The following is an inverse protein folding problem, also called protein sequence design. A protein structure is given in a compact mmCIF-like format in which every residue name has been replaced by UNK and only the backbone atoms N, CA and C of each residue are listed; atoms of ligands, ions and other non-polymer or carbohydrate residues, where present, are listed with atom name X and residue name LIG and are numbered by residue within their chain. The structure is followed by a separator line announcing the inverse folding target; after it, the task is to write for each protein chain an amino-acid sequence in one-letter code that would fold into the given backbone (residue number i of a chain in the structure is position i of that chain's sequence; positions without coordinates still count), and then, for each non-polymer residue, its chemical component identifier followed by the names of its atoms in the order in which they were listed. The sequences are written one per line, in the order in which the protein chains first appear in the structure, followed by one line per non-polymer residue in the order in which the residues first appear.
data_IF_403357117338
#
_entry.id   IF_403357117338
#
_cell.length_a   1.000
_cell.length_b   1.000
_cell.length_c   1.000
_cell.angle_alpha   90.00
_cell.angle_beta   90.00
_cell.angle_gamma   90.00
#
_symmetry.space_group_name_H-M   'P 1'
#
loop_
_entity.id
_entity.type
_entity.pdbx_description
1 polymer ?
#
# COMPACT_ATOMS: atom_id res chain seq x y z
N UNK A 1 3.48 8.79 10.82
CA UNK A 1 2.10 7.98 10.82
C UNK A 1 1.18 8.82 9.69
N UNK A 2 0.36 7.32 9.08
CA UNK A 2 -0.08 7.35 7.52
C UNK A 2 -1.41 8.00 8.24
N UNK A 3 -2.49 8.57 7.39
CA UNK A 3 -4.11 9.00 7.54
C UNK A 3 -4.41 8.00 6.51
N UNK A 4 -4.00 6.96 5.42
CA UNK A 4 -4.81 5.90 4.24
C UNK A 4 -3.77 5.39 4.40
N UNK A 5 -3.93 3.72 4.24
CA UNK A 5 -2.69 2.97 3.44
C UNK A 5 -3.93 1.93 3.05
N UNK A 6 -3.13 2.00 1.63
CA UNK A 6 -3.94 1.09 0.78
C UNK A 6 -3.01 0.20 -0.06
N UNK A 7 -3.70 -1.19 -0.36
CA UNK A 7 -3.03 -2.65 -1.41
C UNK A 7 -3.89 -2.01 -2.30
N UNK A 8 -3.29 -2.16 -3.55
CA UNK A 8 -4.18 -2.25 -5.20
C UNK A 8 -3.73 -3.18 -5.38
N UNK A 9 -4.48 -4.50 -6.45
CA UNK A 9 -3.96 -5.47 -7.25
C UNK A 9 -3.86 -4.67 -8.12
N UNK A 10 -2.87 -5.11 -9.24
CA UNK A 10 -2.43 -5.00 -10.56
C UNK A 10 -3.52 -4.55 -11.34
N UNK A 11 -5.09 -5.45 -11.34
CA UNK A 11 -6.11 -5.17 -12.48
C UNK A 11 -6.58 -3.55 -11.96
N UNK A 12 -5.83 -2.82 -10.89
CA UNK A 12 -6.35 -1.39 -10.10
C UNK A 12 -7.71 -1.77 -9.14
N UNK A 13 -8.39 -2.71 -8.96
CA UNK A 13 -9.13 -3.03 -7.77
C UNK A 13 -8.23 -2.84 -6.49
N UNK A 14 -9.17 -2.34 -5.25
CA UNK A 14 -8.32 -2.53 -4.27
C UNK A 14 -9.00 -3.47 -3.36
N UNK A 15 -7.42 -4.06 -2.81
CA UNK A 15 -7.01 -5.65 -2.09
C UNK A 15 -7.60 -5.30 -0.40
N UNK A 16 -6.86 -4.49 -0.04
CA UNK A 16 -6.94 -3.06 0.98
C UNK A 16 -7.63 -1.77 1.04
N UNK A 17 -8.41 -1.44 1.25
CA UNK A 17 -8.10 0.55 2.31
C UNK A 17 -8.57 0.27 3.36
N UNK A 18 -7.68 1.38 3.98
CA UNK A 18 -8.44 2.00 5.48
C UNK A 18 -7.25 3.12 5.49
N UNK A 19 -8.75 4.42 5.74
CA UNK A 19 -8.49 5.80 6.77
C UNK A 19 -8.69 5.96 7.86
N UNK A 20 -8.02 6.94 8.42
CA UNK A 20 -8.72 7.73 9.70
C UNK A 20 -8.36 8.85 9.42
N UNK A 21 -9.55 9.96 9.37
CA UNK A 21 -10.99 9.47 10.28
C UNK A 21 -11.34 9.03 9.55
N UNK A 22 -12.51 7.67 9.92
CA UNK A 22 -13.19 7.46 8.89
C UNK A 22 -14.48 8.05 7.72
N UNK A 23 -14.71 9.06 8.04
CA UNK A 23 -15.31 10.69 8.00
C UNK A 23 -15.17 11.29 6.67
N UNK A 24 -14.06 10.55 6.20
CA UNK A 24 -12.95 11.29 4.99
C UNK A 24 -12.64 9.88 3.95
N UNK A 25 -13.47 9.03 4.43
CA UNK A 25 -13.32 7.83 3.41
C UNK A 25 -13.40 7.40 1.96
N UNK A 26 -14.36 8.33 1.37
CA UNK A 26 -14.95 8.45 0.42
C UNK A 26 -13.78 9.54 -0.53
N UNK A 27 -13.18 10.61 0.25
CA UNK A 27 -11.93 11.03 -0.62
C UNK A 27 -10.74 10.69 -0.18
N UNK A 28 -10.43 9.92 0.60
CA UNK A 28 -9.03 8.64 0.62
C UNK A 28 -8.90 8.01 -0.69
N UNK A 29 -10.85 7.51 -1.04
CA UNK A 29 -10.55 6.48 -2.52
C UNK A 29 -10.46 7.08 -3.20
N UNK A 30 -11.53 8.47 -3.79
CA UNK A 30 -10.94 8.75 -4.98
C UNK A 30 -9.18 9.49 -5.05
N UNK A 31 -8.53 10.07 -3.98
CA UNK A 31 -7.42 10.18 -3.73
C UNK A 31 -6.51 9.07 -4.38
N UNK A 32 -6.28 7.63 -3.29
CA UNK A 32 -5.74 6.82 -3.86
C UNK A 32 -5.95 5.84 -5.47
N UNK A 33 -7.33 6.39 -6.15
CA UNK A 33 -7.67 5.81 -7.45
C UNK A 33 -7.25 7.16 -8.66
N UNK A 34 -7.11 8.22 -8.24
CA UNK A 34 -6.45 9.17 -9.20
C UNK A 34 -4.68 9.08 -8.90
N UNK A 35 -4.02 8.74 -7.96
CA UNK A 35 -3.04 8.45 -7.83
C UNK A 35 -2.39 7.46 -8.35
N UNK A 36 -2.92 6.82 -8.98
CA UNK A 36 -2.55 5.21 -9.87
C UNK A 36 -2.49 5.65 -10.92
N UNK A 37 -3.08 7.02 -11.62
CA UNK A 37 -2.37 7.35 -13.19
C UNK A 37 -0.89 7.61 -12.67
N UNK A 38 -0.07 8.40 -11.67
CA UNK A 38 0.83 9.43 -11.79
C UNK A 38 2.07 7.74 -11.57
N UNK A 39 1.66 6.72 -10.82
CA UNK A 39 2.13 5.32 -11.21
C UNK A 39 2.43 4.60 -11.76
N UNK A 40 1.11 4.41 -12.64
CA UNK A 40 1.58 3.76 -13.96
C UNK A 40 2.45 4.77 -14.86
N UNK A 41 2.34 6.01 -14.59
CA UNK A 41 3.02 6.99 -15.86
C UNK A 41 4.58 6.79 -15.11
N UNK A 42 4.78 6.61 -14.26
CA UNK A 42 6.39 6.95 -13.41
C UNK A 42 7.09 5.59 -13.47
N UNK A 43 6.16 4.27 -13.07
CA UNK A 43 6.44 3.04 -13.84
C UNK A 43 7.07 2.54 -14.97
N UNK A 44 6.52 2.98 -15.78
CA UNK A 44 6.88 3.33 -17.91
C UNK A 44 7.53 4.06 -17.88
N UNK A 45 7.52 5.12 -17.13
CA UNK A 45 8.96 6.21 -16.77
C UNK A 45 10.59 5.44 -16.92
N UNK A 46 10.26 4.69 -15.59
CA UNK A 46 11.82 4.03 -15.27
C UNK A 46 12.20 2.71 -15.81
N UNK A 47 11.16 2.23 -16.74
CA UNK A 47 11.85 0.46 -17.78
C UNK A 47 12.72 0.74 -18.58
N UNK A 48 12.96 2.43 -18.86
CA UNK A 48 13.92 2.99 -19.95
C UNK A 48 15.18 2.52 -19.66
N UNK A 49 15.72 2.43 -17.74
CA UNK A 49 16.72 2.64 -17.70
C UNK A 49 17.52 0.93 -17.37
N UNK A 50 18.40 0.45 -17.81
CA UNK A 50 19.28 -0.20 -17.64
C UNK A 50 19.57 -1.08 -15.87
N UNK A 51 19.39 0.11 -15.40
CA UNK A 51 20.42 0.05 -13.94
C UNK A 51 19.44 0.09 -12.74
N UNK A 52 18.07 0.32 -12.97
CA UNK A 52 17.49 0.98 -11.48
C UNK A 52 16.31 -0.30 -11.64
N UNK A 53 16.39 -1.42 -11.93
CA UNK A 53 14.91 -2.54 -11.51
C UNK A 53 15.24 -2.87 -9.77
N UNK A 54 15.45 -2.57 -9.21
CA UNK A 54 15.69 -3.27 -7.64
C UNK A 54 14.83 -2.01 -7.17
N UNK A 55 14.76 -0.71 -7.59
CA UNK A 55 14.35 0.38 -6.76
C UNK A 55 12.47 0.01 -6.73
N UNK A 56 12.02 -0.51 -5.88
CA UNK A 56 10.52 -1.04 -5.44
C UNK A 56 9.82 0.09 -5.15
N UNK A 57 10.11 0.95 -4.92
CA UNK A 57 9.93 2.41 -4.30
C UNK A 57 9.80 3.73 -5.11
N UNK A 58 8.54 4.17 -5.05
CA UNK A 58 9.07 5.16 -5.58
C UNK A 58 9.03 7.07 -4.98
N UNK A 59 10.10 7.21 -5.64
CA UNK A 59 11.05 8.50 -5.09
C UNK A 59 11.84 8.21 -3.93
N UNK A 60 12.62 9.36 -3.41
CA UNK A 60 13.75 9.26 -2.54
C UNK A 60 13.04 8.68 -0.31
N UNK A 61 12.25 7.85 -0.89
CA UNK A 61 12.19 6.82 0.22
C UNK A 61 13.24 6.44 1.06
N UNK A 62 14.47 6.44 0.71
CA UNK A 62 15.83 5.41 1.07
C UNK A 62 16.51 5.59 1.99
N UNK A 63 15.98 6.57 3.01
CA UNK A 63 16.35 6.31 4.78
C UNK A 63 15.48 6.96 5.90
N UNK A 64 14.12 7.16 5.09
CA UNK A 64 13.12 7.32 6.22
C UNK A 64 12.47 6.77 7.13
N UNK A 65 11.85 7.25 8.22
CA UNK A 65 10.83 6.28 8.52
C UNK A 65 10.08 5.52 8.00
N UNK A 66 9.36 6.04 6.83
CA UNK A 66 8.56 5.89 5.95
C UNK A 66 9.47 4.66 4.85
N UNK A 67 10.65 4.13 4.78
CA UNK A 67 10.86 2.94 4.13
C UNK A 67 10.71 2.07 5.52
N UNK A 68 10.67 2.37 6.27
CA UNK A 68 10.44 0.99 7.72
C UNK A 68 9.13 0.85 7.80
N UNK A 69 7.74 1.71 7.58
CA UNK A 69 6.85 1.46 7.44
C UNK A 69 6.04 1.18 6.26
N UNK A 70 6.55 1.28 5.01
CA UNK A 70 6.72 -0.22 3.68
C UNK A 70 6.92 -1.67 3.75
N UNK A 71 8.28 -1.43 4.04
CA UNK A 71 8.93 -2.57 4.45
C UNK A 71 7.59 -4.17 5.57
N UNK A 72 7.47 -2.96 6.71
CA UNK A 72 6.63 -3.99 7.58
C UNK A 72 5.33 -4.19 6.83
N UNK A 73 4.50 -3.13 6.03
CA UNK A 73 3.58 -3.65 5.55
C UNK A 73 3.65 -4.68 4.18
N UNK A 74 4.57 -4.75 4.01
CA UNK A 74 5.16 -5.69 2.47
C UNK A 74 5.30 -6.80 2.90
N UNK A 75 6.12 -6.84 4.19
CA UNK A 75 6.62 -8.57 5.10
C UNK A 75 4.67 -8.78 5.19
N UNK A 76 3.65 -7.98 6.38
CA UNK A 76 2.47 -8.73 6.66
C UNK A 76 1.58 -8.88 4.86
N UNK A 77 1.67 -7.94 4.20
CA UNK A 77 1.08 -8.53 2.31
C UNK A 77 1.21 -10.03 2.32
N UNK A 78 3.13 -10.34 2.80
CA UNK A 78 3.24 -11.44 1.86
C UNK A 78 2.65 -12.29 2.56
N UNK A 79 2.77 -12.51 4.14
CA UNK A 79 2.01 -13.33 5.34
C UNK A 79 0.83 -13.83 5.07
N UNK A 80 -0.14 -13.06 4.51
CA UNK A 80 -1.03 -13.04 4.04
C UNK A 80 -1.38 -13.86 2.76
N UNK A 81 -0.47 -13.47 1.55
CA UNK A 81 -0.36 -14.30 0.42
C UNK A 81 -0.10 -15.36 0.26
N UNK A 82 0.94 -15.68 1.00
CA UNK A 82 1.39 -16.70 1.56
C UNK A 82 0.63 -17.81 2.36
N UNK A 83 -0.66 -17.36 2.79
CA UNK A 83 -1.78 -18.05 3.53
C UNK A 83 -2.52 -19.21 2.69
N UNK A 84 -2.40 -20.46 2.46
CA UNK A 84 -2.73 -21.00 1.97
C UNK A 84 -4.50 -21.67 1.79
N UNK A 85 -5.03 -20.95 2.72
CA UNK A 85 -6.74 -20.56 2.33
C UNK A 85 -6.87 -19.08 2.28
N UNK A 86 -5.95 -18.56 1.64
CA UNK A 86 -6.03 -17.11 1.14
C UNK A 86 -6.27 -17.31 -0.34
N UNK A 87 -7.57 -16.75 -0.85
CA UNK A 87 -7.52 -16.78 -2.47
C UNK A 87 -6.74 -15.65 -2.87
N UNK A 88 -6.08 -15.84 -3.90
CA UNK A 88 -5.86 -14.29 -4.44
C UNK A 88 -6.69 -13.54 -5.17
N UNK A 89 -6.56 -12.77 -4.86
CA UNK A 89 -7.78 -11.12 -5.46
C UNK A 89 -8.77 -10.97 -4.66
N UNK A 90 -9.09 -11.70 -3.47
CA UNK A 90 -10.32 -11.15 -2.60
C UNK A 90 -9.11 -10.28 -1.58
N UNK A 91 -10.43 -9.55 -1.13
CA UNK A 91 -9.98 -8.43 -0.26
C UNK A 91 -9.21 -8.77 1.17
N UNK A 92 -8.16 -8.33 1.40
CA UNK A 92 -7.53 -9.06 3.00
C UNK A 92 -8.33 -8.43 3.97
N UNK A 93 -8.65 -9.62 4.85
CA UNK A 93 -9.43 -9.54 5.58
C UNK A 93 -9.22 -10.10 7.25
N UNK A 94 -7.53 -10.11 7.10
CA UNK A 94 -7.01 -10.63 8.29
C UNK A 94 -6.80 -9.86 9.41
N UNK A 95 -6.96 -9.91 10.44
CA UNK A 95 -7.13 -9.57 11.95
C UNK A 95 -5.52 -8.92 12.05
N UNK A 96 -4.22 -9.63 11.55
CA UNK A 96 -3.41 -9.34 12.16
C UNK A 96 -2.90 -8.71 11.44
N UNK A 97 -2.91 -8.39 9.96
CA UNK A 97 -2.47 -7.76 9.22
C UNK A 97 -3.50 -6.18 9.50
N UNK A 98 -4.58 -5.69 10.16
CA UNK A 98 -5.11 -4.57 10.27
C UNK A 98 -4.63 -4.53 11.74
N UNK A 99 -4.04 -5.21 12.42
CA UNK A 99 -3.40 -5.08 13.67
C UNK A 99 -1.95 -4.01 13.28
N UNK A 100 -1.61 -4.52 12.71
CA UNK A 100 -0.09 -3.81 11.51
C UNK A 100 -0.16 -2.61 11.01
N UNK A 101 -1.53 -2.27 10.13
CA UNK A 101 -1.42 -1.01 10.02
C UNK A 101 -2.32 -0.37 11.08
N UNK A 102 -2.90 -0.53 11.68
CA UNK A 102 -4.06 0.37 12.80
C UNK A 102 -2.11 0.73 13.44
N UNK A 103 -1.21 -0.10 13.83
CA UNK A 103 -0.07 0.66 14.49
C UNK A 103 0.68 2.00 14.15
N UNK A 104 0.34 1.36 12.54
CA UNK A 104 1.08 2.68 11.52
C UNK A 104 0.41 3.89 11.38
N UNK A 105 -0.84 3.76 11.85
CA UNK A 105 -1.53 4.68 11.30
C UNK A 105 -2.00 5.80 12.33
N UNK A 106 -1.89 7.31 11.95
CA UNK A 106 -2.37 8.45 12.66
C UNK A 106 -2.79 8.01 14.01
N UNK A 107 -2.70 7.93 15.64
CA UNK A 107 -4.04 7.91 16.57
C UNK A 107 -5.08 8.66 16.80
N UNK A 108 -6.60 8.50 16.34
CA UNK A 108 -7.39 9.12 16.76
C UNK A 108 -7.68 9.17 17.99
N UNK A 109 -7.58 10.19 18.95
CA UNK A 109 -7.97 10.40 20.24
C UNK A 109 -9.47 10.08 20.68
#
# INVERSE_FOLDING_TARGET
MAVCIAVIAKENYPLYIRSVPTQNELKFHYTVHTSLDVVEEKISAVGKSIGDQRELYLGLLYPTEDYKMFRKLHNSFTDVMCNPFHNPGDSIQSKAFDGIVSGMMVQTG
#
